data_IF_068096388074
#
_entry.id   IF_068096388074
#
_cell.length_a   1.000
_cell.length_b   1.000
_cell.length_c   1.000
_cell.angle_alpha   90.00
_cell.angle_beta   90.00
_cell.angle_gamma   90.00
#
_symmetry.space_group_name_H-M   'P 1'
#
loop_
_entity.id
_entity.type
_entity.pdbx_description
1 polymer ?
#
# COMPACT_ATOMS: atom_id res chain seq x y z
N UNK A 1 4.42 -2.62 -25.36
CA UNK A 1 3.71 -2.07 -24.05
C UNK A 1 2.75 -1.00 -24.32
N UNK A 2 1.67 -1.17 -23.40
CA UNK A 2 0.48 -0.54 -23.25
C UNK A 2 0.40 0.38 -22.22
N UNK A 3 -0.90 1.03 -21.92
CA UNK A 3 -0.90 1.75 -20.60
C UNK A 3 -1.08 1.09 -20.02
N UNK A 4 -1.51 0.10 -19.67
CA UNK A 4 -2.02 -1.47 -18.85
C UNK A 4 -0.55 -1.62 -17.97
N UNK A 5 0.32 -2.28 -19.03
CA UNK A 5 1.80 -2.72 -19.01
C UNK A 5 2.55 -1.99 -18.14
N UNK A 6 2.60 -0.31 -18.55
CA UNK A 6 2.83 0.83 -18.00
C UNK A 6 2.90 0.49 -16.38
N UNK A 7 1.39 1.12 -16.02
CA UNK A 7 0.86 0.75 -14.66
C UNK A 7 1.32 -0.30 -14.19
N UNK A 8 1.15 -1.53 -14.39
CA UNK A 8 1.63 -2.74 -13.77
C UNK A 8 3.06 -2.38 -13.54
N UNK A 9 4.03 -2.05 -14.68
CA UNK A 9 5.59 -2.13 -14.15
C UNK A 9 6.17 -1.52 -13.34
N UNK A 10 4.87 0.04 -13.24
CA UNK A 10 4.97 0.77 -11.97
C UNK A 10 4.99 0.09 -10.28
N UNK A 11 3.90 -0.83 -10.14
CA UNK A 11 3.24 -1.55 -9.45
C UNK A 11 4.60 -2.84 -9.01
N UNK A 12 4.48 -3.35 -9.69
CA UNK A 12 5.89 -4.44 -9.61
C UNK A 12 7.23 -3.78 -8.73
N UNK A 13 7.38 -2.51 -9.56
CA UNK A 13 8.39 -2.01 -8.97
C UNK A 13 8.44 -1.53 -7.64
N UNK A 14 7.23 -1.18 -7.22
CA UNK A 14 6.49 -0.64 -5.62
C UNK A 14 7.07 -1.95 -5.07
N UNK A 15 6.36 -2.59 -5.23
CA UNK A 15 6.94 -4.22 -3.95
C UNK A 15 7.86 -4.71 -4.15
N UNK A 16 8.70 -4.53 -5.42
CA UNK A 16 10.02 -4.82 -5.05
C UNK A 16 10.68 -4.00 -4.12
N UNK A 17 10.70 -2.92 -4.43
CA UNK A 17 11.26 -1.89 -3.71
C UNK A 17 10.42 -2.17 -2.14
N UNK A 18 9.39 -2.36 -2.03
CA UNK A 18 8.89 -2.08 -0.33
C UNK A 18 9.03 -4.07 -0.03
N UNK A 19 9.04 -4.37 -0.60
CA UNK A 19 9.25 -5.62 0.05
C UNK A 19 11.12 -6.45 0.51
N UNK A 20 11.70 -6.04 -0.13
CA UNK A 20 13.09 -5.37 -0.18
C UNK A 20 13.28 -4.50 1.06
N UNK A 21 12.92 -3.64 1.60
CA UNK A 21 13.08 -2.82 2.54
C UNK A 21 12.33 -3.67 4.43
N UNK A 22 11.57 -4.34 3.72
CA UNK A 22 10.91 -5.14 4.74
C UNK A 22 11.40 -6.02 5.19
N UNK A 23 12.10 -6.90 4.52
CA UNK A 23 12.67 -8.53 4.06
C UNK A 23 13.75 -8.85 5.42
N UNK A 24 14.74 -8.01 6.05
CA UNK A 24 15.11 -8.10 7.10
C UNK A 24 14.70 -7.50 8.38
N UNK A 25 13.53 -6.75 8.40
CA UNK A 25 13.03 -6.21 9.61
C UNK A 25 12.18 -6.79 10.18
N UNK A 26 12.60 -6.67 11.59
CA UNK A 26 11.64 -7.75 12.71
C UNK A 26 10.47 -6.89 12.66
N UNK A 27 9.24 -7.49 13.26
CA UNK A 27 7.97 -7.23 13.76
C UNK A 27 8.23 -6.00 14.84
N UNK A 28 9.35 -5.94 15.87
CA UNK A 28 9.66 -4.70 17.00
C UNK A 28 10.29 -4.01 16.12
N UNK A 29 10.92 -4.06 15.03
CA UNK A 29 11.44 -2.90 14.01
C UNK A 29 10.57 -2.24 13.25
N UNK A 30 9.24 -2.68 13.21
CA UNK A 30 7.89 -2.43 12.53
C UNK A 30 7.59 -1.08 13.35
N UNK A 31 7.75 -1.12 14.51
CA UNK A 31 6.76 -0.12 15.70
C UNK A 31 8.03 1.13 15.85
N UNK A 32 9.10 1.23 15.31
CA UNK A 32 9.78 1.95 15.44
C UNK A 32 9.50 3.25 14.44
N UNK A 33 9.71 4.80 15.12
CA UNK A 33 8.91 5.75 14.76
C UNK A 33 10.10 6.79 14.43
N UNK A 34 10.46 6.92 12.83
CA UNK A 34 11.64 7.85 12.50
C UNK A 34 11.82 9.27 13.13
N UNK A 35 10.76 9.57 13.95
CA UNK A 35 10.63 11.04 14.18
C UNK A 35 9.65 11.39 15.00
N UNK A 36 9.43 12.20 16.42
CA UNK A 36 7.67 12.52 16.62
C UNK A 36 7.11 13.14 16.30
N UNK A 37 5.63 12.22 16.24
CA UNK A 37 4.27 12.36 15.03
C UNK A 37 4.32 11.43 14.07
N UNK A 38 5.50 11.22 13.51
CA UNK A 38 5.65 10.12 12.35
C UNK A 38 5.05 8.23 12.37
N UNK A 39 4.53 8.10 11.43
CA UNK A 39 3.79 6.63 12.10
C UNK A 39 4.53 5.77 12.14
N UNK A 40 4.58 4.83 12.69
CA UNK A 40 5.45 3.38 12.34
C UNK A 40 5.16 2.73 11.10
N UNK A 41 6.07 1.51 10.44
CA UNK A 41 6.03 0.84 9.48
C UNK A 41 4.44 0.30 9.85
N UNK A 42 4.62 -0.61 10.60
CA UNK A 42 3.10 -1.45 10.69
C UNK A 42 2.25 -0.80 10.34
N UNK A 43 1.93 0.42 11.51
CA UNK A 43 0.78 0.99 10.89
C UNK A 43 0.75 1.61 9.21
N UNK A 44 2.13 2.39 8.85
CA UNK A 44 1.91 2.48 6.99
C UNK A 44 1.42 1.43 5.97
N UNK A 45 1.90 -0.16 6.70
CA UNK A 45 1.57 -1.02 6.01
C UNK A 45 -0.07 -1.11 5.70
N UNK A 46 -0.44 -1.28 6.80
CA UNK A 46 -2.18 -1.83 7.34
C UNK A 46 -2.87 -0.54 6.43
N UNK A 47 -1.91 0.74 6.69
CA UNK A 47 -2.94 2.04 5.90
C UNK A 47 -2.79 1.73 4.19
N UNK A 48 -1.68 1.53 3.99
CA UNK A 48 -1.91 1.38 2.29
C UNK A 48 -2.68 0.76 2.28
N UNK A 49 -2.58 -0.97 2.44
CA UNK A 49 -3.67 -2.07 2.76
C UNK A 49 -5.00 -1.74 2.41
N UNK A 50 -5.56 -0.80 3.41
CA UNK A 50 -6.72 -0.12 3.21
C UNK A 50 -7.60 0.63 2.31
N UNK A 51 -6.32 1.46 1.90
CA UNK A 51 -6.01 2.29 0.84
C UNK A 51 -6.10 1.63 -0.34
N UNK A 52 -5.51 0.97 -0.94
CA UNK A 52 -5.61 0.12 -2.14
C UNK A 52 -6.66 -0.82 -1.82
N UNK A 53 -7.25 -1.50 -1.04
CA UNK A 53 -8.47 -1.90 -1.51
C UNK A 53 -9.78 -1.00 -1.41
N UNK A 54 -10.12 0.18 -0.70
CA UNK A 54 -10.37 1.35 -0.78
C UNK A 54 -10.95 1.67 -2.20
N UNK A 55 -9.87 2.44 -2.44
CA UNK A 55 -9.70 3.28 -4.22
C UNK A 55 -10.09 1.96 -5.24
N UNK A 56 -9.21 0.86 -5.25
CA UNK A 56 -9.73 -0.32 -6.93
C UNK A 56 -10.76 -0.69 -6.41
N UNK A 57 -11.89 -0.93 -5.53
CA UNK A 57 -13.07 -1.27 -5.24
C UNK A 57 -14.21 0.02 -5.54
N UNK A 58 -13.71 1.48 -5.61
CA UNK A 58 -14.24 2.17 -5.84
C UNK A 58 -14.16 2.18 -7.37
N UNK A 59 -13.29 1.95 -8.22
CA UNK A 59 -13.21 2.11 -9.66
C UNK A 59 -13.82 0.78 -10.39
N UNK A 60 -13.55 -0.02 -9.86
CA UNK A 60 -13.84 -1.87 -10.19
C UNK A 60 -14.85 -2.37 -9.13
N UNK A 61 -15.58 -2.35 -8.72
CA UNK A 61 -16.38 -2.57 -7.56
C UNK A 61 -16.78 -4.37 -7.76
N UNK A 62 -16.46 -5.16 -6.35
CA UNK A 62 -16.41 -6.47 -6.44
C UNK A 62 -15.21 -7.30 -6.93
N UNK A 63 -14.46 -6.32 -7.11
CA UNK A 63 -12.92 -7.05 -7.68
C UNK A 63 -11.67 -7.51 -6.28
N UNK A 64 -11.85 -6.64 -4.99
CA UNK A 64 -11.27 -6.60 -4.22
C UNK A 64 -11.54 -7.77 -2.98
N UNK A 65 -10.91 -8.69 -3.15
CA UNK A 65 -11.35 -9.45 -1.76
C UNK A 65 -10.76 -8.87 -0.35
N UNK A 66 -12.67 -9.49 0.46
CA UNK A 66 -12.59 -8.83 1.81
C UNK A 66 -11.82 -8.54 3.01
N UNK A 67 -11.49 -7.14 3.29
CA UNK A 67 -10.24 -7.23 4.56
C UNK A 67 -11.10 -8.29 5.65
N UNK A 68 -9.75 -8.95 6.29
CA UNK A 68 -10.09 -9.48 7.61
C UNK A 68 -11.12 -8.72 8.27
N UNK A 69 -11.76 -9.22 9.02
CA UNK A 69 -12.70 -9.02 9.83
C UNK A 69 -11.97 -8.03 11.29
N UNK A 70 -12.09 -6.34 10.65
CA UNK A 70 -11.59 -5.39 11.95
C UNK A 70 -10.13 -5.29 11.17
N UNK A 71 -9.81 -5.62 10.38
CA UNK A 71 -8.46 -4.72 9.96
C UNK A 71 -8.33 -3.47 9.61
N UNK A 72 -9.63 -2.81 8.91
CA UNK A 72 -9.73 -1.88 8.38
C UNK A 72 -9.49 -0.49 9.65
N UNK A 73 -10.47 -1.23 11.13
CA UNK A 73 -10.69 -0.18 12.00
C UNK A 73 -9.04 0.01 12.75
N UNK A 74 -7.79 -1.01 12.43
CA UNK A 74 -6.67 -1.10 13.27
C UNK A 74 -5.80 -0.13 12.61
N UNK A 75 -5.88 0.48 11.30
CA UNK A 75 -5.15 0.89 10.77
C UNK A 75 -5.78 2.52 9.81
N UNK A 76 -6.52 2.94 11.18
CA UNK A 76 -7.24 4.74 10.85
C UNK A 76 -6.16 5.74 10.94
N UNK A 77 -6.57 6.85 11.10
CA UNK A 77 -5.95 7.90 11.77
C UNK A 77 -5.91 7.98 13.01
N UNK A 78 -6.71 7.73 13.51
CA UNK A 78 -7.37 7.75 15.09
C UNK A 78 -6.33 6.49 15.81
N UNK A 79 -6.26 5.46 15.12
CA UNK A 79 -5.25 4.22 15.60
C UNK A 79 -3.88 4.58 15.31
N UNK A 80 -3.38 5.61 14.39
CA UNK A 80 -1.90 6.03 14.11
C UNK A 80 -0.82 6.00 15.07
N UNK A 81 -1.29 6.55 16.83
CA UNK A 81 -0.41 6.80 17.63
C UNK A 81 -0.30 5.22 18.57
N UNK A 82 -1.38 4.07 18.10
CA UNK A 82 -0.83 3.17 18.91
C UNK A 82 0.56 2.39 18.23
N UNK A 83 0.72 1.73 19.57
CA UNK A 83 2.16 1.47 19.51
C UNK A 83 2.39 -0.24 20.68
N UNK A 84 1.28 -0.88 20.70
CA UNK A 84 0.77 -1.87 21.48
C UNK A 84 1.22 -3.03 20.37
N UNK A 85 2.40 -4.15 20.44
CA UNK A 85 2.14 -4.97 18.95
C UNK A 85 0.64 -6.37 19.16
N UNK A 86 0.32 -5.84 20.66
CA UNK A 86 -0.75 -6.79 20.93
C UNK A 86 -2.14 -6.33 20.01
N UNK A 87 -2.23 -5.15 19.59
CA UNK A 87 -3.54 -4.68 18.91
C UNK A 87 -3.19 -4.84 17.46
N UNK A 88 -1.72 -5.04 16.90
CA UNK A 88 -1.40 -4.85 15.80
C UNK A 88 -1.45 -5.76 14.98
N UNK A 89 -1.57 -5.92 13.70
CA UNK A 89 -1.08 -7.39 12.90
C UNK A 89 0.38 -7.37 13.24
N UNK A 90 1.29 -9.06 12.76
CA UNK A 90 2.37 -9.14 12.31
C UNK A 90 3.07 -8.92 10.96
N UNK A 91 4.05 -8.45 10.71
CA UNK A 91 4.54 -8.77 9.35
C UNK A 91 3.93 -9.48 8.41
N UNK A 92 3.89 -10.73 8.90
CA UNK A 92 3.92 -12.13 7.84
C UNK A 92 2.45 -11.79 7.44
N UNK A 93 1.38 -11.16 8.89
CA UNK A 93 -0.05 -11.55 8.44
C UNK A 93 -0.21 -10.10 7.81
N UNK A 94 0.37 -8.94 7.88
CA UNK A 94 -0.10 -7.89 6.85
C UNK A 94 0.96 -8.17 5.23
N UNK A 95 1.78 -8.75 5.40
CA UNK A 95 2.12 -8.69 3.66
C UNK A 95 1.22 -10.03 3.18
N UNK A 96 0.66 -10.93 3.81
CA UNK A 96 -0.61 -11.72 3.28
C UNK A 96 -1.58 -10.97 2.70
N UNK A 97 -2.38 -10.31 3.35
CA UNK A 97 -3.26 -9.54 3.21
C UNK A 97 -2.60 -8.50 1.93
N UNK A 98 -1.61 -8.00 2.28
CA UNK A 98 -0.97 -6.89 0.72
C UNK A 98 -1.17 -7.97 -0.39
N UNK A 99 -0.64 -9.08 -0.27
CA UNK A 99 -0.32 -10.01 -1.37
C UNK A 99 -1.85 -9.90 -2.12
N UNK A 100 -2.71 -10.43 -1.46
CA UNK A 100 -4.16 -10.61 -1.86
C UNK A 100 -4.64 -9.53 -2.63
N UNK A 101 -4.76 -8.72 -1.96
CA UNK A 101 -5.18 -7.55 -2.42
C UNK A 101 -4.68 -6.54 -3.44
N UNK A 102 -3.02 -6.87 -3.82
CA UNK A 102 -2.31 -6.35 -5.04
C UNK A 102 -2.86 -6.99 -6.14
N UNK A 103 -2.92 -8.88 -5.98
CA UNK A 103 -2.72 -9.70 -7.09
C UNK A 103 -4.49 -9.09 -7.13
N UNK A 104 -5.32 -9.23 -6.59
CA UNK A 104 -6.68 -8.40 -7.05
C UNK A 104 -6.63 -7.29 -8.04
N UNK A 105 -6.04 -6.11 -7.87
CA UNK A 105 -5.71 -5.30 -8.20
C UNK A 105 -4.73 -5.04 -9.36
N UNK A 106 -4.39 -6.06 -9.66
CA UNK A 106 -3.64 -6.54 -11.36
C UNK A 106 -4.01 -7.19 -11.77
N UNK A 107 -5.44 -7.74 -11.20
CA UNK A 107 -6.33 -8.85 -11.91
C UNK A 107 -7.45 -8.27 -12.61
N UNK A 108 -7.65 -6.76 -11.88
CA UNK A 108 -8.92 -6.29 -12.46
C UNK A 108 -8.28 -5.08 -13.04
N UNK A 109 -6.70 -4.65 -13.26
CA UNK A 109 -6.42 -3.80 -14.16
C UNK A 109 -6.15 -4.28 -15.39
N UNK A 110 -5.89 -6.20 -15.21
CA UNK A 110 -5.70 -6.52 -16.56
C UNK A 110 -6.92 -6.45 -17.72
N UNK A 111 -8.20 -6.66 -17.16
CA UNK A 111 -9.48 -6.73 -17.96
C UNK A 111 -10.04 -5.40 -18.35
N UNK A 112 -9.32 -4.28 -18.27
CA UNK A 112 -8.86 -2.92 -18.85
C UNK A 112 -8.20 -2.70 -20.42
N UNK A 113 -9.34 -2.01 -21.15
CA UNK A 113 -8.46 -1.29 -21.97
C UNK A 113 -8.45 0.06 -21.99
N UNK A 114 -7.15 0.78 -22.96
CA UNK A 114 -7.20 2.16 -22.56
C UNK A 114 -8.23 3.07 -22.27
N UNK A 115 -9.43 2.87 -23.23
CA UNK A 115 -9.98 4.12 -22.96
C UNK A 115 -11.17 3.35 -21.22
N UNK A 116 -11.37 2.47 -20.56
CA UNK A 116 -11.23 2.32 -19.73
C UNK A 116 -10.46 3.22 -18.35
N UNK A 117 -9.37 3.38 -18.73
CA UNK A 117 -8.10 4.07 -17.88
C UNK A 117 -8.28 5.81 -17.67
N UNK A 118 -9.22 5.93 -19.30
CA UNK A 118 -9.74 7.19 -19.33
C UNK A 118 -10.74 7.91 -18.52
N UNK A 119 -11.85 6.83 -18.12
CA UNK A 119 -12.81 6.77 -17.38
C UNK A 119 -12.25 7.79 -16.09
N UNK A 120 -13.06 8.74 -15.79
CA UNK A 120 -13.33 9.79 -14.56
C UNK A 120 -13.72 8.90 -13.44
N UNK A 121 -12.86 9.51 -12.31
CA UNK A 121 -13.12 8.45 -10.95
C UNK A 121 -14.06 8.88 -10.04
N UNK A 122 -14.83 8.35 -9.23
CA UNK A 122 -15.75 8.53 -8.29
C UNK A 122 -15.34 9.79 -7.42
N UNK A 123 -16.17 10.72 -7.30
CA UNK A 123 -15.89 12.23 -6.97
C UNK A 123 -14.89 11.94 -5.46
N UNK A 124 -15.60 11.19 -4.12
CA UNK A 124 -14.44 10.98 -3.07
C UNK A 124 -12.42 10.97 -3.56
N UNK A 125 -12.38 10.43 -4.69
CA UNK A 125 -10.97 10.00 -5.11
C UNK A 125 -10.43 11.30 -6.25
N UNK A 126 -11.39 11.59 -6.77
CA UNK A 126 -11.68 12.41 -8.06
C UNK A 126 -10.60 13.69 -7.41
N UNK A 127 -10.06 14.33 -6.49
CA UNK A 127 -9.36 15.34 -6.05
C UNK A 127 -8.04 14.87 -5.97
N UNK A 128 -7.21 14.00 -6.11
CA UNK A 128 -6.11 12.73 -5.83
C UNK A 128 -5.82 12.54 -7.03
N UNK A 129 -7.21 11.40 -7.52
CA UNK A 129 -6.88 10.72 -8.61
C UNK A 129 -7.77 10.88 -9.66
N UNK A 130 -7.89 11.61 -10.54
CA UNK A 130 -9.17 12.17 -11.19
C UNK A 130 -9.25 10.88 -12.24
N UNK A 131 -8.83 10.06 -12.51
CA UNK A 131 -9.20 8.93 -13.90
C UNK A 131 -9.07 7.67 -13.15
N UNK A 132 -9.24 6.97 -13.72
CA UNK A 132 -8.77 4.97 -13.71
C UNK A 132 -7.50 5.05 -13.98
N UNK A 133 -6.53 5.58 -14.95
CA UNK A 133 -5.30 5.61 -14.59
C UNK A 133 -4.59 5.70 -13.33
N UNK A 134 -5.10 7.03 -12.97
CA UNK A 134 -4.51 7.56 -11.83
C UNK A 134 -4.89 6.81 -10.57
N UNK A 135 -6.17 6.55 -10.54
CA UNK A 135 -6.56 5.58 -9.13
C UNK A 135 -5.36 3.84 -9.18
N UNK A 136 -5.36 3.76 -10.59
CA UNK A 136 -4.28 2.25 -10.03
C UNK A 136 -2.83 2.44 -10.35
N UNK A 137 -2.41 3.44 -10.75
CA UNK A 137 -0.89 4.67 -10.63
C UNK A 137 -0.87 4.43 -9.51
N UNK A 138 -1.63 5.45 -8.58
CA UNK A 138 -1.66 5.66 -7.78
C UNK A 138 -1.22 4.86 -6.45
N UNK A 139 -1.38 3.06 -6.38
CA UNK A 139 -1.18 2.17 -6.08
C UNK A 139 0.22 1.79 -5.56
N UNK A 140 0.51 2.14 -6.47
CA UNK A 140 2.50 2.05 -6.99
C UNK A 140 3.02 3.05 -6.21
N UNK A 141 2.44 4.74 -6.44
CA UNK A 141 3.46 6.08 -5.64
C UNK A 141 2.73 6.29 -4.51
N UNK A 142 2.03 5.64 -4.29
CA UNK A 142 1.37 5.35 -2.39
C UNK A 142 2.75 4.60 -2.22
N UNK A 143 2.63 3.81 -1.85
CA UNK A 143 3.75 2.37 -1.38
C UNK A 143 4.92 3.30 -1.39
N UNK A 144 5.52 3.93 -2.83
CA UNK A 144 6.93 4.02 -2.93
C UNK A 144 7.22 5.50 -2.12
N UNK A 145 6.22 5.97 -1.78
CA UNK A 145 6.02 7.53 -0.71
C UNK A 145 6.79 7.11 0.52
N UNK A 146 6.01 5.56 1.28
CA UNK A 146 5.84 5.32 2.40
C UNK A 146 7.19 4.66 2.70
N UNK A 147 7.37 3.48 1.65
CA UNK A 147 8.94 3.05 1.26
C UNK A 147 10.48 4.28 1.81
N UNK A 148 10.02 5.12 0.96
CA UNK A 148 11.01 6.51 1.09
C UNK A 148 11.25 6.33 3.03
N UNK A 149 10.30 6.30 3.35
CA UNK A 149 10.31 6.49 5.15
C UNK A 149 10.72 5.47 5.65
N UNK A 150 10.48 4.25 5.02
CA UNK A 150 11.16 2.80 5.56
C UNK A 150 12.70 2.82 5.60
N UNK A 151 13.44 3.47 4.34
CA UNK A 151 14.48 3.42 3.83
C UNK A 151 15.39 4.15 5.48
N UNK A 152 14.78 5.73 5.88
CA UNK A 152 15.19 6.35 6.67
C UNK A 152 15.03 5.09 8.38
N UNK A 153 14.03 4.45 8.27
CA UNK A 153 13.98 3.17 9.25
C UNK A 153 15.12 2.90 9.38
N UNK A 154 15.03 2.35 8.34
CA UNK A 154 16.49 1.18 8.07
C UNK A 154 18.08 1.72 8.54
N UNK A 155 17.97 2.90 8.03
CA UNK A 155 19.69 3.82 8.23
C UNK A 155 19.62 3.95 9.84
N UNK A 156 18.52 4.38 10.53
CA UNK A 156 18.41 4.85 11.97
C UNK A 156 18.64 3.62 13.21
N UNK A 157 18.72 1.90 12.36
CA UNK A 157 18.17 1.20 12.89
C UNK A 157 19.54 0.42 12.67
N UNK A 158 20.80 0.96 11.50
CA UNK A 158 22.23 0.47 11.42
C UNK A 158 22.03 -0.44 10.13
N UNK A 159 20.96 -0.64 9.28
CA UNK A 159 20.58 -1.85 8.46
C UNK A 159 21.66 -0.99 7.48
N UNK A 160 22.24 -1.31 6.40
CA UNK A 160 22.98 -1.31 5.14
C UNK A 160 21.91 -0.61 4.32
N UNK A 161 22.54 0.26 2.87
CA UNK A 161 21.45 0.57 2.05
C UNK A 161 21.43 -0.93 0.65
N UNK A 162 19.94 -0.83 0.72
CA UNK A 162 19.95 -1.81 -0.34
C UNK A 162 19.87 -1.52 -1.79
N UNK A 163 19.87 -0.33 -2.18
CA UNK A 163 19.82 0.16 -3.58
C UNK A 163 20.80 1.73 -3.33
#
# INVERSE_FOLDING_TARGET
>A
MNSRDAIKVGLDMADFVGKGYLGDLTDAELLHRPAKGANHINWQLGHLIVSEHQIIESVAPGSMPALPAGFAAKYTKETASVDDPAQLLTKEELLKVHDAQRAATLAALAKLVDADLDRESPEAIRSYAPNWANAYSLQGSHWLMHAGQWAVVRRQLGRPPLF
#
